data_IF_629244481998
#
_entry.id   IF_629244481998
#
_cell.length_a   1.000
_cell.length_b   1.000
_cell.length_c   1.000
_cell.angle_alpha   90.00
_cell.angle_beta   90.00
_cell.angle_gamma   90.00
#
_symmetry.space_group_name_H-M   'P 1'
#
loop_
_entity.id
_entity.type
_entity.pdbx_description
1 polymer ?
#
# COMPACT_ATOMS: atom_id res chain seq x y z
N UNK A 1 55.22 -19.82 52.00
CA UNK A 1 53.84 -20.73 52.63
C UNK A 1 52.92 -20.41 50.93
N UNK A 2 52.41 -21.29 50.58
CA UNK A 2 51.89 -21.28 48.91
C UNK A 2 50.59 -20.21 48.79
N UNK A 3 50.78 -19.64 47.89
CA UNK A 3 49.89 -18.57 47.33
C UNK A 3 49.37 -18.94 45.71
N UNK A 4 49.92 -19.93 45.22
CA UNK A 4 50.19 -20.27 43.77
C UNK A 4 48.63 -21.07 43.31
N UNK A 5 48.10 -21.64 44.05
CA UNK A 5 46.91 -22.83 43.81
C UNK A 5 45.49 -22.62 43.97
N UNK A 6 45.51 -21.09 43.94
CA UNK A 6 43.33 -20.88 43.62
C UNK A 6 43.23 -20.30 42.53
N UNK A 7 43.86 -19.62 41.56
CA UNK A 7 43.20 -19.38 40.27
C UNK A 7 42.94 -20.37 38.72
N UNK A 8 43.28 -21.70 39.12
CA UNK A 8 42.63 -22.72 38.26
C UNK A 8 41.58 -22.99 37.66
N UNK A 9 40.63 -22.77 38.33
CA UNK A 9 39.41 -23.24 38.00
C UNK A 9 38.29 -22.54 37.34
N UNK A 10 38.83 -21.10 37.24
CA UNK A 10 37.56 -20.04 36.73
C UNK A 10 37.72 -20.09 35.18
N UNK A 11 38.52 -21.13 34.40
CA UNK A 11 38.73 -21.02 33.02
C UNK A 11 37.85 -22.00 32.52
N UNK A 12 37.33 -22.99 32.72
CA UNK A 12 36.28 -23.68 32.28
C UNK A 12 34.74 -23.38 31.91
N UNK A 13 34.50 -22.11 32.23
CA UNK A 13 33.04 -21.88 32.09
C UNK A 13 32.38 -20.51 31.37
N UNK A 14 33.26 -20.53 30.13
CA UNK A 14 33.20 -19.25 29.68
C UNK A 14 33.17 -19.77 28.15
N UNK A 15 33.02 -20.79 27.49
CA UNK A 15 33.45 -21.31 26.04
C UNK A 15 32.18 -22.51 25.81
N UNK A 16 31.03 -22.32 26.42
CA UNK A 16 29.41 -22.78 25.82
C UNK A 16 28.33 -21.70 25.41
N UNK A 17 28.53 -20.87 25.36
CA UNK A 17 27.41 -19.70 24.99
C UNK A 17 27.36 -19.46 23.86
N UNK A 18 28.20 -19.55 22.61
CA UNK A 18 27.48 -19.19 21.51
C UNK A 18 26.59 -19.97 20.64
N UNK A 19 25.33 -19.55 21.39
CA UNK A 19 24.04 -19.64 20.14
C UNK A 19 23.93 -19.20 19.54
N UNK A 20 23.81 -20.24 18.32
CA UNK A 20 23.63 -19.79 17.28
C UNK A 20 22.75 -19.05 17.03
N UNK A 21 22.38 -17.60 16.74
CA UNK A 21 21.41 -16.87 16.12
C UNK A 21 21.08 -17.16 15.00
N UNK A 22 20.71 -18.04 14.77
CA UNK A 22 19.77 -18.39 13.21
C UNK A 22 18.80 -16.62 13.19
N UNK A 23 19.48 -15.46 12.72
CA UNK A 23 19.03 -14.60 12.07
C UNK A 23 18.07 -14.71 10.97
N UNK A 24 16.42 -14.99 11.47
CA UNK A 24 16.04 -14.74 10.45
C UNK A 24 16.15 -13.81 9.31
N UNK A 25 17.15 -13.37 8.39
CA UNK A 25 17.30 -12.43 7.53
C UNK A 25 15.87 -12.62 6.86
N UNK A 26 14.81 -11.18 7.28
CA UNK A 26 13.77 -11.20 6.31
C UNK A 26 13.90 -11.50 4.67
N UNK A 27 13.52 -11.92 3.94
CA UNK A 27 13.49 -12.26 2.86
C UNK A 27 13.00 -10.92 1.98
N UNK A 28 13.36 -10.32 0.93
CA UNK A 28 13.15 -9.28 0.41
C UNK A 28 11.71 -9.77 -0.53
N UNK A 29 11.35 -11.21 -0.98
CA UNK A 29 10.70 -11.87 -1.36
C UNK A 29 9.29 -11.57 -0.04
N UNK A 30 9.24 -11.23 1.39
CA UNK A 30 8.23 -11.66 1.93
C UNK A 30 7.76 -10.05 1.96
N UNK A 31 8.43 -8.97 1.99
CA UNK A 31 8.29 -7.91 1.89
C UNK A 31 7.09 -7.11 0.90
N UNK A 32 7.20 -8.02 -0.52
CA UNK A 32 6.66 -8.08 -1.89
C UNK A 32 5.32 -8.78 -1.36
N UNK A 33 4.96 -9.44 -0.95
CA UNK A 33 3.87 -10.61 -0.48
C UNK A 33 3.86 -11.43 -1.71
N UNK A 34 5.26 -11.99 -2.15
CA UNK A 34 5.39 -13.06 -2.52
C UNK A 34 6.02 -14.16 -2.19
N UNK A 35 5.87 -15.25 -2.26
CA UNK A 35 6.40 -16.49 -1.78
C UNK A 35 7.49 -17.06 -2.48
N UNK A 36 8.45 -17.30 -1.85
CA UNK A 36 9.94 -17.63 -2.89
C UNK A 36 10.37 -18.83 -2.40
N UNK A 37 10.17 -20.30 -2.89
CA UNK A 37 10.99 -21.42 -2.14
C UNK A 37 12.21 -21.87 -2.67
N UNK A 38 13.06 -21.78 -2.30
CA UNK A 38 14.83 -22.66 -2.77
C UNK A 38 14.77 -23.91 -3.14
N UNK A 39 13.87 -24.36 -4.86
CA UNK A 39 13.39 -25.50 -5.13
C UNK A 39 14.94 -26.48 -5.63
N UNK A 40 15.85 -25.57 -5.54
CA UNK A 40 17.00 -25.98 -5.67
C UNK A 40 18.22 -26.19 -4.46
N UNK A 41 17.86 -26.01 -3.27
CA UNK A 41 18.34 -25.95 -2.02
C UNK A 41 19.66 -25.10 -2.00
N UNK A 42 19.38 -23.70 -2.59
CA UNK A 42 19.73 -22.67 -2.47
C UNK A 42 20.18 -22.31 -1.03
N UNK A 43 21.56 -21.90 -0.91
CA UNK A 43 21.80 -21.76 0.64
C UNK A 43 21.40 -20.15 0.86
N UNK A 44 20.36 -19.80 2.34
CA UNK A 44 19.68 -18.64 1.95
C UNK A 44 20.45 -17.17 2.07
N UNK A 45 21.99 -17.24 1.94
CA UNK A 45 22.97 -16.19 1.75
C UNK A 45 22.74 -15.93 0.09
N UNK A 46 22.45 -17.32 -0.73
CA UNK A 46 22.48 -17.17 -2.20
C UNK A 46 21.09 -16.38 -2.24
N UNK A 47 20.03 -16.96 -1.72
CA UNK A 47 18.52 -16.61 -1.54
C UNK A 47 18.67 -14.98 -1.93
N UNK A 48 19.46 -14.32 -0.66
CA UNK A 48 19.37 -13.12 -0.24
C UNK A 48 20.11 -12.48 -1.38
N UNK A 49 20.97 -12.48 -2.18
CA UNK A 49 21.78 -11.97 -3.36
C UNK A 49 20.94 -12.07 -4.24
N UNK A 50 20.23 -13.08 -4.73
CA UNK A 50 19.33 -13.18 -5.93
C UNK A 50 18.11 -12.53 -5.60
N UNK A 51 17.43 -12.66 -4.33
CA UNK A 51 16.63 -11.45 -4.24
C UNK A 51 16.92 -10.16 -4.74
N UNK A 52 18.04 -9.63 -4.07
CA UNK A 52 18.62 -8.21 -4.04
C UNK A 52 18.62 -7.60 -5.61
N UNK A 53 19.28 -8.46 -6.24
CA UNK A 53 19.74 -8.44 -7.77
C UNK A 53 17.90 -8.51 -9.05
N UNK A 54 16.76 -9.64 -8.37
CA UNK A 54 16.17 -9.15 -9.21
C UNK A 54 15.34 -8.31 -8.67
N UNK A 55 14.78 -8.12 -7.92
CA UNK A 55 14.31 -6.73 -6.99
C UNK A 55 14.78 -5.59 -7.86
N UNK A 56 16.68 -5.74 -8.09
CA UNK A 56 16.69 -4.61 -8.95
C UNK A 56 16.62 -4.65 -10.53
N UNK A 57 16.35 -5.65 -11.22
CA UNK A 57 15.93 -6.16 -12.28
C UNK A 57 14.74 -5.49 -12.24
N UNK A 58 13.75 -6.16 -11.76
CA UNK A 58 12.28 -5.74 -11.92
C UNK A 58 12.07 -4.43 -11.47
N UNK A 59 12.58 -3.82 -10.58
CA UNK A 59 12.67 -1.99 -10.86
C UNK A 59 12.74 -1.41 -12.22
N UNK A 60 13.93 -1.75 -12.72
CA UNK A 60 14.42 -1.73 -14.52
C UNK A 60 13.44 -1.81 -15.42
N UNK A 61 12.62 -3.14 -15.32
CA UNK A 61 11.72 -3.24 -16.19
C UNK A 61 10.82 -2.77 -16.25
N UNK A 62 9.83 -2.93 -14.94
CA UNK A 62 8.77 -2.20 -14.70
C UNK A 62 8.72 -0.57 -14.34
N UNK A 63 10.06 0.08 -14.03
CA UNK A 63 10.02 1.99 -13.78
C UNK A 63 9.38 1.67 -12.18
N UNK A 64 8.83 0.43 -11.99
CA UNK A 64 8.04 0.58 -10.53
C UNK A 64 9.09 0.90 -9.56
N UNK A 65 9.03 1.38 -8.54
CA UNK A 65 9.22 0.87 -7.02
C UNK A 65 8.54 0.85 -5.83
N UNK A 66 8.27 -0.49 -5.69
CA UNK A 66 7.29 -0.80 -4.50
C UNK A 66 7.35 -0.10 -3.36
N UNK A 67 8.36 0.41 -2.41
CA UNK A 67 8.65 1.03 -1.23
C UNK A 67 7.78 2.76 -1.53
N UNK A 68 8.86 3.16 -2.78
CA UNK A 68 7.76 4.45 -2.89
C UNK A 68 6.15 4.23 -2.97
N UNK A 69 5.51 3.30 -3.81
CA UNK A 69 4.16 2.99 -4.58
C UNK A 69 3.18 2.53 -3.04
N UNK A 70 4.04 1.97 -2.38
CA UNK A 70 3.33 1.71 -0.84
C UNK A 70 3.19 2.75 0.13
N UNK A 71 3.84 3.80 -0.09
CA UNK A 71 4.36 5.38 0.50
C UNK A 71 3.34 6.15 0.17
N UNK A 72 3.22 6.10 -1.31
CA UNK A 72 1.95 6.69 -1.72
C UNK A 72 0.77 7.21 -1.27
N UNK A 73 0.06 8.41 -0.52
CA UNK A 73 -0.89 8.21 -0.33
C UNK A 73 -1.58 8.53 -1.01
N UNK A 74 -3.02 7.85 -1.12
CA UNK A 74 -4.11 8.09 -2.23
C UNK A 74 -4.41 9.57 -1.92
N UNK A 75 -3.40 10.66 -2.76
CA UNK A 75 -3.36 11.39 -3.37
C UNK A 75 -5.02 12.34 -4.05
N UNK A 76 -5.86 12.72 -3.49
CA UNK A 76 -6.83 13.35 -3.80
C UNK A 76 -6.28 14.36 -4.79
N UNK A 77 -6.24 13.61 -6.34
CA UNK A 77 -6.57 14.69 -7.67
C UNK A 77 -7.69 14.63 -7.98
N UNK A 78 -8.45 15.75 -6.89
CA UNK A 78 -9.34 16.73 -7.68
C UNK A 78 -8.96 17.89 -6.64
N UNK A 79 -9.01 19.06 -7.71
CA UNK A 79 -8.83 20.64 -6.83
C UNK A 79 -10.03 20.50 -5.31
N UNK A 80 -8.73 20.82 -4.40
CA UNK A 80 -9.37 21.06 -2.98
C UNK A 80 -10.33 21.98 -3.54
N UNK A 81 -12.12 21.54 -2.93
CA UNK A 81 -13.35 22.02 -2.87
C UNK A 81 -13.09 23.04 -2.68
N UNK A 82 -12.25 24.20 -3.17
CA UNK A 82 -12.47 26.00 -3.21
C UNK A 82 -13.41 26.37 -3.79
N UNK A 83 -14.44 26.84 -2.94
CA UNK A 83 -15.48 27.80 -3.80
C UNK A 83 -16.49 27.77 -4.81
N UNK A 84 -15.89 27.41 -5.79
CA UNK A 84 -16.46 27.45 -6.90
C UNK A 84 -16.76 26.22 -7.36
N UNK A 85 -16.36 24.53 -7.04
CA UNK A 85 -17.54 23.72 -7.21
C UNK A 85 -18.44 22.92 -6.37
N UNK A 86 -18.36 23.74 -5.12
CA UNK A 86 -19.70 24.04 -4.53
C UNK A 86 -20.76 25.04 -4.74
N UNK A 87 -20.35 25.45 -5.24
CA UNK A 87 -21.73 26.73 -5.79
C UNK A 87 -22.01 25.73 -7.53
N UNK A 88 -21.09 25.31 -8.07
CA UNK A 88 -21.48 24.73 -9.16
C UNK A 88 -22.54 23.78 -8.73
N UNK A 89 -21.96 22.90 -7.75
CA UNK A 89 -22.74 21.70 -7.11
C UNK A 89 -24.31 22.13 -6.77
N UNK A 90 -24.45 23.57 -5.87
CA UNK A 90 -25.65 24.00 -5.57
C UNK A 90 -25.98 24.65 -6.77
N UNK A 91 -25.74 25.40 -7.53
CA UNK A 91 -26.63 25.81 -8.85
C UNK A 91 -27.22 24.56 -9.20
N UNK A 92 -26.63 23.42 -9.79
CA UNK A 92 -27.35 22.23 -10.19
C UNK A 92 -28.42 21.54 -9.66
N UNK A 93 -27.77 21.67 -8.46
CA UNK A 93 -28.91 21.27 -7.33
C UNK A 93 -30.34 22.07 -7.28
N UNK A 94 -30.13 23.50 -7.48
CA UNK A 94 -31.24 24.11 -7.74
C UNK A 94 -31.69 23.89 -8.93
N UNK A 95 -31.15 24.10 -9.58
CA UNK A 95 -32.08 23.40 -11.33
C UNK A 95 -32.86 22.48 -11.45
N UNK A 96 -32.24 21.28 -10.69
CA UNK A 96 -33.00 20.10 -10.86
C UNK A 96 -34.02 20.34 -9.83
N UNK A 97 -33.85 21.07 -8.88
CA UNK A 97 -35.55 21.20 -7.65
C UNK A 97 -36.72 22.01 -8.28
N UNK A 98 -35.91 22.79 -9.09
CA UNK A 98 -37.40 23.94 -9.62
C UNK A 98 -38.14 23.20 -10.65
N UNK A 99 -37.59 21.75 -11.42
CA UNK A 99 -38.91 21.24 -11.84
C UNK A 99 -40.03 20.76 -11.61
N UNK A 100 -39.55 20.50 -10.06
CA UNK A 100 -40.60 19.44 -8.96
C UNK A 100 -41.35 20.82 -8.27
N UNK A 101 -40.48 21.96 -7.96
CA UNK A 101 -41.13 23.24 -7.16
C UNK A 101 -42.39 23.69 -7.74
N UNK A 102 -42.50 24.02 -9.18
CA UNK A 102 -43.55 24.83 -10.40
C UNK A 102 -44.38 24.14 -10.48
N UNK A 103 -45.14 23.09 -9.40
CA UNK A 103 -46.40 22.67 -9.12
C UNK A 103 -46.83 23.01 -7.96
N UNK A 104 -46.46 23.95 -6.98
CA UNK A 104 -47.16 24.16 -5.65
C UNK A 104 -46.78 25.90 -5.34
N UNK A 105 -47.02 26.52 -6.48
CA UNK A 105 -47.49 27.88 -6.46
C UNK A 105 -46.43 28.67 -5.58
N UNK A 106 -45.63 28.46 -5.25
CA UNK A 106 -44.05 29.24 -4.70
C UNK A 106 -43.07 28.98 -5.01
N UNK A 107 -42.26 29.56 -5.97
CA UNK A 107 -40.94 29.03 -6.25
C UNK A 107 -39.70 29.91 -5.30
N UNK A 108 -40.19 30.01 -4.19
CA UNK A 108 -39.24 30.79 -3.22
C UNK A 108 -38.94 29.53 -2.37
N UNK A 109 -40.22 29.00 -1.74
CA UNK A 109 -40.41 28.09 -1.36
C UNK A 109 -39.82 27.17 -1.56
N UNK A 110 -40.14 26.34 -2.62
CA UNK A 110 -39.19 25.30 -3.29
C UNK A 110 -38.50 25.56 -3.76
N UNK A 111 -37.26 26.91 -3.95
CA UNK A 111 -36.05 26.52 -3.96
C UNK A 111 -35.55 26.21 -2.39
N UNK A 112 -35.94 26.63 -0.89
CA UNK A 112 -35.54 26.41 -0.18
C UNK A 112 -35.72 25.11 0.24
N UNK A 113 -36.54 24.34 -0.22
CA UNK A 113 -36.93 22.92 0.34
C UNK A 113 -35.83 22.50 -0.82
N UNK A 114 -35.42 22.91 -2.69
CA UNK A 114 -34.71 21.92 -3.03
C UNK A 114 -33.15 22.42 -2.51
N UNK A 115 -32.74 23.69 -1.65
CA UNK A 115 -31.54 24.08 -1.56
C UNK A 115 -30.84 22.96 -0.48
N UNK A 116 -32.03 22.72 0.85
CA UNK A 116 -31.67 21.67 1.81
C UNK A 116 -32.03 20.32 1.35
N UNK A 117 -32.95 19.76 0.05
CA UNK A 117 -32.69 18.68 -0.25
C UNK A 117 -31.65 18.34 -1.69
N UNK A 118 -30.98 19.27 -2.16
CA UNK A 118 -30.08 19.08 -2.75
C UNK A 118 -29.01 18.78 -2.14
N UNK A 119 -28.43 19.35 -0.88
CA UNK A 119 -27.03 19.78 0.05
C UNK A 119 -27.06 18.13 0.57
N UNK A 120 -28.25 17.39 0.63
CA UNK A 120 -28.31 15.85 1.59
C UNK A 120 -27.91 14.96 0.24
N UNK A 121 -28.76 14.90 -1.34
CA UNK A 121 -28.16 14.11 -1.94
C UNK A 121 -26.81 14.30 -2.70
N UNK A 122 -26.41 16.19 -2.68
CA UNK A 122 -25.11 16.20 -3.35
C UNK A 122 -23.92 15.60 -2.59
N UNK A 123 -24.21 15.99 -1.36
CA UNK A 123 -23.48 15.39 -0.14
C UNK A 123 -23.59 13.80 0.12
N UNK A 124 -24.38 13.09 -0.33
CA UNK A 124 -24.22 11.96 -0.21
C UNK A 124 -23.34 11.32 -1.50
N UNK A 125 -23.99 11.93 -2.82
CA UNK A 125 -23.38 11.47 -4.70
C UNK A 125 -22.01 11.93 -4.19
N UNK A 126 -20.79 13.32 -3.37
CA UNK A 126 -19.82 12.99 -3.19
C UNK A 126 -19.07 12.58 -2.12
N UNK A 127 -20.06 12.07 -1.37
CA UNK A 127 -19.17 10.58 -0.21
C UNK A 127 -18.87 9.58 -0.99
N UNK A 128 -20.55 8.90 -2.19
CA UNK A 128 -20.25 8.04 -2.93
C UNK A 128 -19.36 8.28 -4.15
N UNK A 129 -18.57 9.30 -4.96
CA UNK A 129 -17.37 9.48 -5.57
C UNK A 129 -15.94 9.62 -5.31
N UNK A 130 -15.94 9.61 -3.53
CA UNK A 130 -14.98 9.73 -3.08
C UNK A 130 -14.25 8.12 -2.63
N UNK A 131 -15.29 7.62 -2.10
CA UNK A 131 -15.33 6.05 -1.81
C UNK A 131 -15.06 5.21 -2.62
N UNK A 132 -15.55 5.50 -4.42
CA UNK A 132 -15.06 5.40 -5.96
C UNK A 132 -13.51 5.48 -5.95
N UNK A 133 -13.71 6.85 -5.74
CA UNK A 133 -12.06 7.30 -6.21
C UNK A 133 -11.01 6.80 -5.18
N UNK A 134 -11.25 6.55 -4.02
CA UNK A 134 -10.62 5.66 -3.14
C UNK A 134 -10.41 4.02 -3.18
N UNK A 135 -11.49 3.30 -3.68
CA UNK A 135 -11.38 2.38 -4.25
C UNK A 135 -10.70 2.12 -5.26
N UNK A 136 -10.77 2.60 -6.43
CA UNK A 136 -9.84 3.13 -7.78
C UNK A 136 -8.41 3.09 -7.74
N UNK A 137 -8.11 4.01 -6.96
CA UNK A 137 -6.54 4.87 -6.31
C UNK A 137 -5.81 3.30 -5.39
N UNK A 138 -6.69 2.59 -4.93
CA UNK A 138 -6.18 1.40 -3.87
C UNK A 138 -6.45 0.26 -4.99
N UNK A 139 -7.41 0.04 -5.88
CA UNK A 139 -6.71 -1.30 -7.11
C UNK A 139 -6.11 -0.57 -8.49
N UNK A 140 -5.33 0.53 -8.13
CA UNK A 140 -4.31 0.89 -9.00
C UNK A 140 -2.64 0.76 -8.39
N UNK A 141 -3.01 1.35 -6.77
CA UNK A 141 -1.95 0.79 -5.94
C UNK A 141 -1.29 -0.66 -6.46
N UNK A 142 -2.58 -1.75 -5.81
CA UNK A 142 -3.01 -3.13 -6.23
C UNK A 142 -2.14 -3.73 -7.04
N UNK A 143 -2.58 -3.13 -8.34
CA UNK A 143 -2.80 -3.69 -9.93
C UNK A 143 -0.69 -3.18 -10.08
N UNK A 144 -0.39 -1.72 -9.55
CA UNK A 144 1.00 -1.72 -10.03
C UNK A 144 1.84 -2.66 -9.20
N UNK A 145 1.25 -2.88 -7.80
CA UNK A 145 2.46 -3.64 -6.92
C UNK A 145 2.54 -5.07 -7.38
N UNK A 146 1.54 -5.52 -8.05
CA UNK A 146 1.51 -7.09 -8.61
C UNK A 146 1.99 -6.81 -10.27
N UNK A 147 2.26 -6.09 -10.63
CA UNK A 147 3.21 -5.95 -11.85
C UNK A 147 4.54 -5.74 -11.51
N UNK A 148 4.83 -5.47 -10.55
CA UNK A 148 6.14 -5.39 -9.99
C UNK A 148 6.94 -6.92 -9.51
N UNK A 149 5.86 -7.42 -8.92
CA UNK A 149 5.89 -8.39 -7.96
C UNK A 149 6.49 -10.00 -9.27
N UNK A 150 4.95 -10.12 -9.99
CA UNK A 150 5.31 -10.54 -11.64
C UNK A 150 6.79 -10.54 -11.84
N UNK A 151 7.22 -9.12 -12.63
CA UNK A 151 8.79 -9.40 -12.99
C UNK A 151 9.86 -9.82 -12.08
N UNK A 152 9.61 -9.74 -10.50
CA UNK A 152 10.65 -10.06 -9.40
C UNK A 152 10.25 -11.37 -9.28
N UNK A 153 8.74 -11.87 -9.43
CA UNK A 153 8.57 -13.77 -9.49
C UNK A 153 9.56 -14.02 -10.91
N UNK A 154 9.35 -13.50 -12.31
CA UNK A 154 10.10 -14.17 -13.33
C UNK A 154 11.50 -14.07 -13.52
N UNK A 155 12.28 -13.22 -12.69
CA UNK A 155 13.68 -13.57 -12.51
C UNK A 155 14.08 -14.07 -11.54
N UNK A 156 13.25 -14.10 -10.26
CA UNK A 156 13.31 -15.87 -9.20
C UNK A 156 13.19 -17.28 -9.68
N UNK A 157 12.27 -17.23 -10.74
CA UNK A 157 11.67 -18.59 -11.40
C UNK A 157 12.95 -19.20 -12.57
N UNK A 158 12.91 -17.71 -13.00
CA UNK A 158 14.81 -18.05 -14.03
C UNK A 158 16.19 -18.68 -13.23
N UNK A 159 16.23 -18.13 -12.07
CA UNK A 159 16.83 -18.16 -11.34
C UNK A 159 17.08 -20.12 -10.32
N UNK A 160 15.19 -20.58 -10.69
CA UNK A 160 15.61 -21.72 -10.70
C UNK A 160 14.50 -21.47 -8.63
N UNK A 161 13.72 -20.83 -8.39
CA UNK A 161 13.06 -20.78 -7.14
C UNK A 161 11.89 -20.46 -7.66
N UNK A 162 11.32 -21.51 -6.92
CA UNK A 162 9.47 -21.64 -6.81
C UNK A 162 8.96 -20.01 -6.65
N UNK A 163 8.15 -19.95 -7.33
CA UNK A 163 7.19 -18.24 -6.66
C UNK A 163 6.15 -18.84 -6.68
N UNK A 164 5.15 -18.07 -5.56
CA UNK A 164 3.93 -17.99 -5.15
C UNK A 164 3.30 -16.99 -4.97
#
# INVERSE_FOLDING_TARGET
MNRWAATAVLAGAVLLLFTWQAEAQQSISSSLGVIVYPAKGQAAQQQSRDEGECYSWAKQQTGIDPVAAAKQPTKEEGPAVGGGERARGAARGAVGGLAIGAIAGDAGKGAAIGAVGGTMVGGHRARQNRAAREQQAEQNKAATLQHFNKAFGVCMEGRGYTVK
#
